data_IF_441606941181
#
_entry.id   IF_441606941181
#
_cell.length_a   1.000
_cell.length_b   1.000
_cell.length_c   1.000
_cell.angle_alpha   90.00
_cell.angle_beta   90.00
_cell.angle_gamma   90.00
#
_symmetry.space_group_name_H-M   'P 1'
#
loop_
_entity.id
_entity.type
_entity.pdbx_description
1 polymer ?
#
# COMPACT_ATOMS: atom_id res chain seq x y z
N UNK A 1 17.02 9.91 -8.80
CA UNK A 1 15.47 9.33 -8.67
C UNK A 1 14.44 9.60 -9.86
N UNK A 2 13.69 8.49 -10.52
CA UNK A 2 13.37 9.04 -12.12
C UNK A 2 11.81 9.81 -11.51
N UNK A 3 11.83 11.02 -11.15
CA UNK A 3 10.38 12.28 -11.35
C UNK A 3 9.63 11.37 -12.93
N UNK A 4 10.23 10.59 -13.44
CA UNK A 4 9.78 10.84 -15.24
C UNK A 4 8.77 9.56 -15.34
N UNK A 5 8.50 8.90 -14.07
CA UNK A 5 7.24 8.07 -14.55
C UNK A 5 6.12 8.01 -13.61
N UNK A 6 5.74 9.38 -12.77
CA UNK A 6 4.67 9.84 -12.29
C UNK A 6 3.77 10.59 -13.28
N UNK A 7 4.65 11.03 -14.49
CA UNK A 7 4.15 12.21 -15.10
C UNK A 7 3.05 12.03 -15.93
N UNK A 8 2.33 10.84 -16.35
CA UNK A 8 1.64 10.00 -17.48
C UNK A 8 0.69 8.94 -17.43
N UNK A 9 0.28 8.97 -16.04
CA UNK A 9 -0.51 7.82 -15.76
C UNK A 9 -1.35 8.41 -14.78
N UNK A 10 -2.93 8.24 -15.73
CA UNK A 10 -4.13 8.37 -15.04
C UNK A 10 -4.08 7.40 -13.99
N UNK A 11 -5.05 7.70 -12.57
CA UNK A 11 -5.17 7.07 -11.61
C UNK A 11 -4.50 5.71 -11.22
N UNK A 12 -3.17 5.93 -10.65
CA UNK A 12 -2.46 4.48 -10.84
C UNK A 12 -2.40 3.98 -9.57
N UNK A 13 -2.98 2.64 -9.63
CA UNK A 13 -3.19 1.68 -8.56
C UNK A 13 -2.20 0.99 -8.23
N UNK A 14 -2.26 0.81 -7.20
CA UNK A 14 -1.03 -0.27 -6.23
C UNK A 14 -2.01 -1.09 -4.76
N UNK A 15 -1.30 -2.01 -5.40
CA UNK A 15 -1.43 -3.40 -4.37
C UNK A 15 -0.80 -3.43 -2.99
N UNK A 16 -1.39 -3.52 -1.53
CA UNK A 16 -0.47 -3.15 -0.47
C UNK A 16 -1.01 -4.58 0.05
N UNK A 17 0.27 -5.33 0.26
CA UNK A 17 0.76 -6.54 1.37
C UNK A 17 0.37 -5.91 3.17
N UNK A 18 -0.10 -5.72 3.75
CA UNK A 18 -0.06 -5.52 4.79
C UNK A 18 0.56 -6.96 5.95
N UNK A 19 1.91 -7.12 6.07
CA UNK A 19 2.09 -8.19 7.00
C UNK A 19 1.43 -8.42 7.91
N UNK A 20 1.22 -10.05 8.14
CA UNK A 20 0.79 -10.02 9.80
C UNK A 20 0.96 -9.55 11.08
N UNK A 21 2.19 -8.98 11.09
CA UNK A 21 3.10 -8.30 12.08
C UNK A 21 2.56 -7.18 12.45
N UNK A 22 2.26 -6.53 10.81
CA UNK A 22 1.55 -5.18 10.71
C UNK A 22 0.06 -5.14 11.56
N UNK A 23 -0.26 -5.97 10.61
CA UNK A 23 -2.37 -6.27 11.44
C UNK A 23 -2.60 -6.58 12.64
N UNK A 24 -1.48 -7.40 13.30
CA UNK A 24 -1.29 -8.09 14.34
C UNK A 24 -1.11 -7.04 15.41
N UNK A 25 0.16 -6.04 15.43
CA UNK A 25 1.16 -5.70 16.24
C UNK A 25 0.49 -4.16 16.14
N UNK A 26 0.73 -3.64 15.05
CA UNK A 26 0.86 -1.93 14.66
C UNK A 26 -0.10 -1.71 13.31
N UNK A 27 -1.30 -2.01 13.82
CA UNK A 27 -2.47 -1.59 12.39
C UNK A 27 -2.58 -0.49 11.92
N UNK A 28 -1.90 0.36 12.74
CA UNK A 28 -2.39 1.96 12.81
C UNK A 28 -0.95 2.65 11.62
N UNK A 29 -0.38 1.77 11.51
CA UNK A 29 0.75 1.74 10.89
C UNK A 29 0.28 1.43 9.07
N UNK A 30 -0.69 0.13 8.93
CA UNK A 30 -1.09 -0.01 7.54
C UNK A 30 -1.95 0.99 7.38
N UNK A 31 -2.81 1.71 8.18
CA UNK A 31 -3.59 2.38 8.16
C UNK A 31 -2.86 3.91 7.90
N UNK A 32 -2.02 4.26 8.37
CA UNK A 32 -1.11 5.50 7.71
C UNK A 32 -0.46 5.26 6.50
N UNK A 33 -0.20 3.89 6.33
CA UNK A 33 0.36 4.12 5.30
C UNK A 33 -0.41 3.93 3.79
N UNK A 34 -1.79 3.35 3.64
CA UNK A 34 -2.94 3.57 2.90
C UNK A 34 -3.05 5.44 3.19
N UNK A 35 -3.23 6.15 4.00
CA UNK A 35 -3.71 7.62 3.88
C UNK A 35 -2.27 8.08 3.27
N UNK A 36 -0.88 7.61 3.01
CA UNK A 36 -0.20 8.68 2.93
C UNK A 36 -0.29 7.83 0.95
N UNK A 37 -0.67 6.86 0.87
CA UNK A 37 -0.37 6.10 -0.86
C UNK A 37 -2.02 7.06 -1.43
N UNK A 38 -3.10 6.71 -0.86
CA UNK A 38 -4.35 7.62 -1.00
C UNK A 38 -4.00 9.52 -1.08
N UNK A 39 -3.45 9.85 -0.02
CA UNK A 39 -3.02 11.46 -0.60
C UNK A 39 -2.10 12.06 -1.66
N UNK A 40 -1.17 10.71 -2.04
CA UNK A 40 -0.33 10.67 -3.50
C UNK A 40 -1.32 10.72 -4.89
N UNK A 41 -2.82 10.22 -4.62
CA UNK A 41 -3.58 9.99 -5.52
C UNK A 41 -3.47 8.70 -6.15
N UNK A 42 -3.02 7.94 -5.17
CA UNK A 42 -3.16 6.46 -5.74
C UNK A 42 -4.21 5.54 -5.14
N UNK A 43 -4.48 4.53 -5.85
CA UNK A 43 -5.72 3.83 -5.31
C UNK A 43 -5.19 2.34 -5.04
N UNK A 44 -5.60 2.31 -3.55
CA UNK A 44 -4.97 1.37 -2.79
C UNK A 44 -5.98 -0.04 -2.88
N UNK A 45 -5.61 -1.06 -3.06
CA UNK A 45 -5.85 -2.04 -3.37
C UNK A 45 -5.51 -3.51 -2.59
N UNK A 46 -6.35 -4.45 -1.89
CA UNK A 46 -6.15 -5.68 -1.45
C UNK A 46 -6.11 -6.77 -1.87
N UNK A 47 -5.21 -7.74 -1.89
CA UNK A 47 -5.56 -8.96 -2.51
C UNK A 47 -6.43 -9.98 -1.12
N UNK A 48 -7.25 -10.61 -1.48
CA UNK A 48 -8.33 -11.50 -0.37
C UNK A 48 -6.83 -12.35 -0.11
N UNK A 49 -7.62 -12.31 0.94
CA UNK A 49 -6.44 -14.09 2.26
C UNK A 49 -4.84 -13.89 1.83
N UNK A 50 -4.32 -12.37 2.50
CA UNK A 50 -3.01 -12.85 2.43
C UNK A 50 -2.52 -13.42 3.51
N UNK A 51 -1.25 -13.91 2.82
CA UNK A 51 -0.74 -15.09 3.28
C UNK A 51 0.73 -14.65 4.21
N UNK A 52 0.79 -15.75 5.09
CA UNK A 52 2.10 -15.02 5.87
C UNK A 52 3.56 -15.39 5.02
N UNK A 53 4.25 -13.62 4.96
CA UNK A 53 5.45 -13.92 4.00
C UNK A 53 6.59 -15.08 4.63
N UNK A 54 6.25 -15.23 6.16
CA UNK A 54 7.34 -16.52 6.47
C UNK A 54 8.82 -16.11 7.54
N UNK A 55 7.93 -14.99 7.58
CA UNK A 55 8.86 -14.01 9.11
C UNK A 55 8.50 -15.10 9.84
#
# INVERSE_FOLDING_TARGET
MPETLYNNLGTQSVTLFATCMVDQMAPAVGESTVEVLEHLGLQVNFVDRQTCCGQ
#
